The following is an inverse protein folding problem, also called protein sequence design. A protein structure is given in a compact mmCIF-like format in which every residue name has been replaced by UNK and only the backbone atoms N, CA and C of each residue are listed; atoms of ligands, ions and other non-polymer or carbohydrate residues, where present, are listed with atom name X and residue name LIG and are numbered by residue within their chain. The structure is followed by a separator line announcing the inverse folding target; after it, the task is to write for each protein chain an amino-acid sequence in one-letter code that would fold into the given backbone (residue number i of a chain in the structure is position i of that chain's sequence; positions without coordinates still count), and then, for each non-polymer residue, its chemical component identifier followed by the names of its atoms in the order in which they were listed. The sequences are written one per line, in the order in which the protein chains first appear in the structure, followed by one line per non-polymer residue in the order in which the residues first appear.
data_IF_642096413332
#
_entry.id   IF_642096413332
#
_cell.length_a   1.000
_cell.length_b   1.000
_cell.length_c   1.000
_cell.angle_alpha   90.00
_cell.angle_beta   90.00
_cell.angle_gamma   90.00
#
_symmetry.space_group_name_H-M   'P 1'
#
loop_
_entity.id
_entity.type
_entity.pdbx_description
1 polymer ?
#
# COMPACT_ATOMS: atom_id res chain seq x y z
N UNK A 1 18.43 3.23 -19.63
CA UNK A 1 17.28 3.65 -19.62
C UNK A 1 16.38 2.56 -18.65
N UNK A 2 15.67 2.86 -18.15
CA UNK A 2 14.45 1.78 -16.91
C UNK A 2 13.14 2.56 -18.09
N UNK A 3 12.68 1.22 -18.95
CA UNK A 3 11.72 1.82 -19.83
C UNK A 3 10.11 1.61 -18.99
N UNK A 4 10.21 2.86 -17.65
CA UNK A 4 8.88 2.68 -17.28
C UNK A 4 7.44 3.10 -18.63
N UNK A 5 6.58 1.96 -18.38
CA UNK A 5 5.89 2.16 -18.74
C UNK A 5 4.45 2.21 -18.47
N UNK A 6 3.88 3.40 -18.37
CA UNK A 6 2.25 3.22 -17.59
C UNK A 6 1.01 3.38 -18.46
N UNK A 7 0.21 2.17 -18.38
CA UNK A 7 -0.55 1.70 -19.01
C UNK A 7 -1.87 2.74 -18.29
N UNK A 8 -3.34 3.22 -18.58
CA UNK A 8 -4.34 3.54 -18.37
C UNK A 8 -5.28 2.37 -19.12
N UNK A 9 -6.22 1.94 -18.39
CA UNK A 9 -7.37 1.21 -18.44
C UNK A 9 -8.70 1.02 -18.08
N UNK A 10 -9.58 1.59 -19.47
CA UNK A 10 -11.00 1.71 -18.64
C UNK A 10 -11.52 0.98 -18.15
N UNK A 11 -11.54 -0.51 -18.25
CA UNK A 11 -11.89 -1.47 -17.88
C UNK A 11 -11.27 -2.68 -17.31
N UNK A 12 -11.01 -3.14 -16.63
CA UNK A 12 -9.70 -4.40 -16.33
C UNK A 12 -11.38 -5.19 -15.00
N UNK A 13 -10.72 -6.43 -15.17
CA UNK A 13 -11.68 -7.56 -14.13
C UNK A 13 -10.57 -7.50 -12.89
N UNK A 14 -9.30 -6.84 -12.89
CA UNK A 14 -8.67 -6.80 -12.07
C UNK A 14 -7.02 -6.36 -12.40
N UNK A 15 -6.51 -5.22 -12.07
CA UNK A 15 -4.86 -4.41 -12.75
C UNK A 15 -4.02 -5.21 -12.83
N UNK A 16 -3.91 -6.07 -11.12
CA UNK A 16 -2.76 -7.03 -11.03
C UNK A 16 -2.95 -8.08 -11.39
N UNK A 17 -4.16 -8.81 -11.59
CA UNK A 17 -4.56 -10.05 -12.61
C UNK A 17 -3.73 -9.54 -14.41
N UNK A 18 -4.37 -8.64 -14.71
CA UNK A 18 -4.13 -8.33 -16.08
C UNK A 18 -2.26 -8.11 -16.19
N UNK A 19 -2.06 -7.62 -15.10
CA UNK A 19 -0.29 -6.87 -15.14
C UNK A 19 0.39 -8.95 -14.75
N UNK A 20 -0.21 -9.58 -14.31
CA UNK A 20 0.19 -10.94 -13.99
C UNK A 20 0.43 -11.87 -15.45
N UNK A 21 -0.81 -11.73 -16.33
CA UNK A 21 -1.19 -12.01 -17.28
C UNK A 21 -0.27 -11.45 -18.36
N UNK A 22 0.59 -10.69 -17.99
CA UNK A 22 1.10 -9.90 -19.27
C UNK A 22 2.20 -9.13 -18.83
N UNK A 23 3.33 -10.27 -17.84
CA UNK A 23 4.28 -9.49 -17.67
C UNK A 23 5.76 -9.31 -18.52
N UNK A 24 5.27 -10.06 -19.79
CA UNK A 24 6.28 -9.95 -21.02
C UNK A 24 6.04 -8.55 -21.09
N UNK A 25 5.02 -7.53 -21.27
CA UNK A 25 4.84 -6.62 -21.26
C UNK A 25 5.67 -5.10 -20.44
N UNK A 26 6.17 -5.73 -19.74
CA UNK A 26 6.83 -4.63 -18.42
C UNK A 26 8.25 -4.96 -18.47
N UNK A 27 9.36 -3.67 -18.70
CA UNK A 27 10.57 -3.84 -18.70
C UNK A 27 10.55 -3.98 -16.95
N UNK A 28 11.83 -4.30 -16.43
CA UNK A 28 12.26 -4.45 -15.22
C UNK A 28 11.58 -3.03 -13.98
N UNK A 29 11.18 -2.22 -14.77
CA UNK A 29 10.30 -1.61 -13.41
C UNK A 29 8.99 -1.22 -14.79
N UNK A 30 7.28 -1.64 -14.73
CA UNK A 30 6.94 -1.08 -15.06
C UNK A 30 5.15 -0.69 -14.38
N UNK A 31 4.28 0.01 -14.93
CA UNK A 31 3.03 0.39 -14.05
C UNK A 31 1.88 0.19 -14.83
N UNK A 32 0.64 -0.46 -14.28
CA UNK A 32 -0.32 -0.29 -14.99
C UNK A 32 -1.51 0.42 -13.90
N UNK A 33 -2.73 1.46 -14.31
CA UNK A 33 -3.48 1.77 -13.06
C UNK A 33 -4.99 1.78 -14.19
N UNK A 34 -5.76 1.73 -13.23
CA UNK A 34 -6.96 1.90 -13.75
C UNK A 34 -8.00 2.49 -12.59
N UNK A 35 -9.26 3.51 -12.78
CA UNK A 35 -9.94 3.49 -12.10
C UNK A 35 -11.58 2.87 -12.14
N UNK A 36 -11.49 1.71 -12.28
CA UNK A 36 -12.95 1.04 -12.22
C UNK A 36 -11.67 -0.92 -12.63
N UNK A 37 -12.48 -1.48 -11.30
CA UNK A 37 -12.30 -2.95 -11.65
C UNK A 37 -13.50 -3.90 -11.33
N UNK A 38 -13.38 -5.17 -11.75
CA UNK A 38 -14.99 -5.52 -11.35
C UNK A 38 -14.32 -6.79 -10.23
N UNK A 39 -13.14 -6.81 -9.77
CA UNK A 39 -12.69 -8.10 -8.69
C UNK A 39 -11.42 -7.80 -7.98
N UNK A 40 -11.88 -6.78 -7.42
CA UNK A 40 -10.87 -6.36 -6.67
C UNK A 40 -10.44 -7.27 -5.14
N UNK A 41 -9.09 -7.58 -4.95
CA UNK A 41 -8.70 -8.27 -3.69
C UNK A 41 -8.00 -7.52 -2.64
N UNK A 42 -8.29 -7.75 -1.48
CA UNK A 42 -7.49 -7.48 -0.36
C UNK A 42 -6.27 -8.63 0.05
N UNK A 43 -6.04 -8.57 1.50
CA UNK A 43 -4.86 -9.47 1.71
C UNK A 43 -6.34 -11.07 2.75
N UNK A 44 -5.67 -12.00 2.75
CA UNK A 44 -5.91 -13.44 3.08
C UNK A 44 -7.40 -13.61 2.97
N UNK A 45 -7.60 -13.14 1.53
CA UNK A 45 -8.93 -13.19 0.74
C UNK A 45 -10.40 -12.22 1.08
N UNK A 46 -9.82 -11.47 1.43
CA UNK A 46 -10.58 -9.89 1.58
C UNK A 46 -10.99 -9.43 0.44
N UNK A 47 -11.76 -8.94 0.24
CA UNK A 47 -12.39 -8.31 -1.05
C UNK A 47 -12.26 -6.65 -0.98
N UNK A 48 -11.21 -5.93 -1.82
CA UNK A 48 -10.99 -4.72 -2.35
C UNK A 48 -12.24 -4.43 -2.70
N UNK A 49 -13.48 -3.86 -2.75
CA UNK A 49 -14.91 -3.20 -3.33
C UNK A 49 -14.39 -2.42 -4.54
N UNK A 50 -14.76 -2.06 -5.58
CA UNK A 50 -15.00 -1.26 -6.39
C UNK A 50 -15.66 -0.07 -6.21
N UNK A 51 -15.00 0.89 -6.46
CA UNK A 51 -15.72 2.38 -6.99
C UNK A 51 -15.24 2.44 -8.05
N UNK A 52 -16.04 2.09 -9.29
CA UNK A 52 -15.66 2.75 -10.34
C UNK A 52 -16.21 4.26 -10.72
N UNK A 53 -14.71 4.79 -11.32
CA UNK A 53 -14.70 6.17 -11.62
C UNK A 53 -14.13 6.54 -10.32
N UNK A 54 -13.93 6.67 -8.95
CA UNK A 54 -14.12 7.50 -7.69
C UNK A 54 -12.78 6.37 -7.14
N UNK A 55 -11.90 5.65 -7.20
CA UNK A 55 -11.00 5.09 -6.59
C UNK A 55 -9.43 5.30 -7.71
N UNK A 56 -8.47 4.80 -7.26
CA UNK A 56 -7.12 4.29 -8.56
C UNK A 56 -6.95 3.47 -7.69
N UNK A 57 -6.84 2.29 -9.38
CA UNK A 57 -5.80 1.28 -8.59
C UNK A 57 -5.03 0.96 -9.54
N UNK A 58 -3.72 0.69 -8.74
CA UNK A 58 -2.66 1.02 -9.45
C UNK A 58 -1.94 -0.11 -9.18
N UNK A 59 -0.82 -0.77 -10.18
CA UNK A 59 -0.26 -2.12 -9.77
C UNK A 59 0.82 -1.81 -10.61
N UNK A 60 2.40 -1.62 -9.95
CA UNK A 60 3.49 -2.05 -10.21
C UNK A 60 3.86 -3.38 -10.50
N UNK A 61 4.66 -3.86 -11.57
CA UNK A 61 5.64 -4.84 -11.72
C UNK A 61 6.78 -4.73 -11.83
N UNK A 62 7.30 -5.39 -10.85
CA UNK A 62 9.08 -5.53 -10.54
C UNK A 62 9.66 -6.40 -10.73
N UNK A 63 10.63 -6.70 -11.83
CA UNK A 63 11.20 -7.71 -12.20
C UNK A 63 13.22 -7.06 -12.04
N UNK A 64 13.21 -6.80 -10.89
CA UNK A 64 14.78 -6.56 -10.20
C UNK A 64 14.69 -7.75 -9.00
N UNK A 65 15.88 -7.73 -8.51
CA UNK A 65 16.36 -8.88 -7.44
C UNK A 65 16.33 -7.46 -6.27
N UNK A 66 15.58 -7.94 -5.18
CA UNK A 66 15.70 -6.99 -4.20
C UNK A 66 16.19 -7.68 -3.04
N UNK A 67 16.95 -6.89 -2.57
CA UNK A 67 17.72 -7.25 -0.71
C UNK A 67 16.75 -8.21 -0.30
N UNK A 68 15.46 -7.41 0.41
CA UNK A 68 14.22 -7.81 0.96
C UNK A 68 13.21 -7.68 0.51
N UNK A 69 12.46 -8.42 -0.63
CA UNK A 69 11.59 -8.84 -1.38
C UNK A 69 9.60 -8.31 -0.50
N UNK A 70 10.50 -9.07 1.06
CA UNK A 70 8.88 -9.31 2.02
C UNK A 70 8.65 -7.83 2.55
N UNK A 71 9.75 -6.98 2.71
CA UNK A 71 9.43 -5.61 3.15
C UNK A 71 8.82 -4.13 1.93
N UNK A 72 9.02 -5.03 0.96
CA UNK A 72 8.16 -4.16 -0.22
C UNK A 72 6.86 -3.78 -0.48
N UNK A 73 5.89 -4.21 0.84
CA UNK A 73 4.89 -3.48 1.34
C UNK A 73 5.17 -2.38 1.58
N UNK A 74 5.83 -2.39 2.49
CA UNK A 74 6.67 -0.66 3.29
C UNK A 74 7.16 0.26 2.42
N UNK A 75 8.13 -0.19 2.00
CA UNK A 75 8.45 0.47 0.70
C UNK A 75 7.56 1.19 -0.25
N UNK A 76 6.71 0.22 -0.96
CA UNK A 76 5.27 0.77 -1.44
C UNK A 76 4.52 1.74 -0.14
N UNK A 77 4.20 1.65 0.82
CA UNK A 77 3.23 2.90 1.89
C UNK A 77 4.25 3.68 1.67
N UNK A 78 5.92 3.81 1.60
CA UNK A 78 6.25 5.49 1.66
C UNK A 78 5.83 5.70 0.09
N UNK A 79 6.23 4.99 -0.73
CA UNK A 79 5.83 5.58 -2.12
C UNK A 79 4.59 6.49 -2.10
N UNK A 80 3.56 5.74 -1.83
CA UNK A 80 2.44 6.08 -1.66
C UNK A 80 1.68 7.28 -0.78
N UNK A 81 3.00 7.13 0.28
CA UNK A 81 2.85 8.33 1.18
C UNK A 81 3.49 9.53 0.85
N UNK A 82 4.32 9.85 -0.21
CA UNK A 82 4.80 10.46 -0.64
C UNK A 82 4.24 11.30 -1.65
N UNK A 83 3.51 10.53 -2.66
CA UNK A 83 3.31 10.69 -4.14
C UNK A 83 1.60 11.39 -3.39
N UNK A 84 0.97 11.20 -2.33
CA UNK A 84 -0.68 12.13 -1.73
C UNK A 84 0.17 13.57 -0.66
N UNK A 85 1.49 13.29 -0.65
CA UNK A 85 1.93 14.44 0.48
C UNK A 85 2.17 15.37 -0.86
N UNK A 86 3.35 15.17 -1.52
CA UNK A 86 3.40 16.14 -2.87
C UNK A 86 1.97 16.49 -3.73
N UNK A 87 0.91 15.47 -3.60
CA UNK A 87 -0.24 16.30 -4.74
C UNK A 87 -1.13 16.73 -3.77
N UNK A 88 -0.92 16.79 -2.26
CA UNK A 88 -1.99 17.46 -1.60
C UNK A 88 -1.52 17.76 -0.34
N UNK A 89 -0.55 18.08 0.20
CA UNK A 89 0.03 18.63 1.15
C UNK A 89 -0.22 17.99 2.67
N UNK A 90 -0.66 16.63 2.61
CA UNK A 90 -1.31 15.72 3.41
C UNK A 90 -0.01 14.75 3.83
N UNK A 91 -0.14 14.57 5.54
CA UNK A 91 0.50 13.55 6.03
C UNK A 91 -0.11 12.53 6.54
N UNK A 92 0.15 11.10 5.28
CA UNK A 92 -0.69 10.21 5.92
C UNK A 92 0.53 9.35 6.96
N UNK A 93 -0.77 8.57 7.64
CA UNK A 93 -0.16 7.96 9.38
C UNK A 93 0.03 6.33 7.95
N UNK A 94 1.09 5.72 8.66
CA UNK A 94 1.03 4.13 8.30
C UNK A 94 0.66 3.37 8.86
N UNK A 95 -0.29 2.09 9.03
CA UNK A 95 -0.64 0.92 10.06
C UNK A 95 -0.01 -0.09 8.90
N UNK A 96 1.14 -0.37 10.11
CA UNK A 96 1.71 -1.49 9.56
C UNK A 96 0.98 -3.09 8.87
N UNK A 97 1.55 -3.77 8.10
CA UNK A 97 2.04 -3.52 7.04
C UNK A 97 1.98 -2.86 5.92
N UNK A 98 0.83 -2.47 5.59
CA UNK A 98 0.10 -2.12 4.31
C UNK A 98 -0.94 -1.45 3.89
N UNK A 99 -1.33 -0.49 5.17
CA UNK A 99 -2.59 0.50 4.93
C UNK A 99 -2.16 1.90 5.33
N UNK A 100 -2.03 2.84 4.29
CA UNK A 100 -2.19 3.89 4.53
C UNK A 100 -3.75 4.66 5.48
N UNK A 101 -3.32 5.33 6.51
CA UNK A 101 -4.72 6.31 7.48
C UNK A 101 -4.40 8.05 6.68
N UNK A 102 -5.74 8.63 6.69
CA UNK A 102 -5.66 10.01 7.40
C UNK A 102 -6.83 10.08 8.23
N UNK A 103 -6.14 11.11 9.47
CA UNK A 103 -7.18 11.04 10.64
C UNK A 103 -8.07 9.85 10.39
N UNK A 104 -6.88 9.08 11.06
CA UNK A 104 -7.22 7.45 11.67
C UNK A 104 -7.90 6.49 10.96
N UNK A 105 -8.39 7.03 9.69
CA UNK A 105 -9.09 6.13 9.16
C UNK A 105 -8.65 5.77 7.40
N UNK A 106 -9.18 5.04 7.08
CA UNK A 106 -8.23 4.19 5.64
C UNK A 106 -8.51 4.65 4.82
N UNK A 107 -7.44 4.92 4.26
CA UNK A 107 -7.32 5.48 2.19
C UNK A 107 -6.98 4.74 1.27
N UNK A 108 -5.48 3.87 1.43
CA UNK A 108 -4.96 2.90 0.94
C UNK A 108 -4.49 1.81 1.74
N UNK A 109 -5.12 0.67 0.15
CA UNK A 109 -4.90 -1.13 0.89
C UNK A 109 -3.57 -1.73 -0.27
N UNK A 110 -2.47 -1.89 0.39
CA UNK A 110 -1.44 -2.36 -0.73
C UNK A 110 -0.89 -3.94 -0.65
N UNK A 111 -1.52 -4.34 -1.34
CA UNK A 111 -1.01 -6.25 -1.90
C UNK A 111 0.12 -6.53 -2.93
N UNK A 112 1.11 -6.63 -1.96
CA UNK A 112 2.24 -7.69 -3.11
C UNK A 112 1.93 -8.92 -2.77
N UNK A 113 2.39 -9.65 -4.18
CA UNK A 113 2.20 -11.01 -4.60
C UNK A 113 3.36 -11.46 -5.22
N UNK A 114 4.30 -12.22 -5.01
CA UNK A 114 5.38 -12.75 -5.70
C UNK A 114 5.16 -13.63 -6.59
N UNK A 115 5.67 -14.05 -7.50
CA UNK A 115 6.02 -14.78 -9.18
C UNK A 115 6.98 -15.23 -9.44
N UNK A 116 7.30 -16.34 -8.46
CA UNK A 116 8.95 -17.24 -8.74
C UNK A 116 9.00 -17.42 -9.87
N UNK A 117 8.33 -18.17 -10.58
CA UNK A 117 8.40 -18.61 -11.75
C UNK A 117 8.75 -17.13 -13.04
N UNK A 118 8.46 -15.99 -12.66
CA UNK A 118 8.95 -15.21 -13.76
C UNK A 118 9.94 -14.41 -12.87
N UNK A 119 9.96 -14.64 -12.05
CA UNK A 119 11.46 -13.87 -11.26
C UNK A 119 10.78 -11.89 -10.90
N UNK A 120 9.80 -12.04 -10.45
CA UNK A 120 8.72 -11.04 -10.59
C UNK A 120 7.73 -11.32 -9.23
N UNK A 121 7.34 -9.50 -8.78
CA UNK A 121 6.81 -9.53 -7.60
C UNK A 121 5.82 -8.05 -8.67
N UNK A 122 4.37 -7.90 -7.95
CA UNK A 122 3.14 -7.43 -8.62
C UNK A 122 2.39 -7.04 -7.36
N UNK A 123 2.92 -5.74 -7.15
CA UNK A 123 2.29 -4.59 -6.22
C UNK A 123 1.37 -3.99 -6.49
N UNK A 124 0.22 -4.41 -5.96
CA UNK A 124 -1.20 -3.69 -6.05
C UNK A 124 -1.48 -2.86 -5.09
N UNK A 125 -2.10 -1.34 -5.29
CA UNK A 125 -2.49 -0.47 -4.71
C UNK A 125 -3.53 0.16 -4.75
N UNK A 126 -4.54 0.39 -3.57
CA UNK A 126 -5.87 0.83 -3.98
C UNK A 126 -5.65 2.37 -3.00
N UNK A 127 -6.33 3.33 -4.03
CA UNK A 127 -6.69 5.09 -2.95
C UNK A 127 -8.04 5.20 -3.04
N UNK A 128 -8.53 5.22 -2.38
CA UNK A 128 -9.71 6.01 -2.23
C UNK A 128 -9.44 7.28 -2.40
N UNK A 129 -10.35 7.34 -3.63
CA UNK A 129 -10.28 9.46 -3.97
C UNK A 129 -11.64 9.78 -3.45
N UNK A 130 -12.43 9.70 -3.96
CA UNK A 130 -13.74 10.24 -4.08
C UNK A 130 -15.33 9.90 -3.80
N UNK A 131 -15.22 8.41 -2.89
CA UNK A 131 -16.23 7.52 -2.48
C UNK A 131 -16.84 8.51 -1.36
N UNK A 132 -18.08 8.24 -1.80
CA UNK A 132 -19.07 9.19 -0.47
C UNK A 132 -19.05 8.21 0.37
N UNK A 133 -19.09 8.90 1.91
CA UNK A 133 -19.96 7.68 2.70
C UNK A 133 -20.81 6.86 3.18
N UNK A 134 -21.82 7.09 2.21
CA UNK A 134 -23.04 6.00 1.87
C UNK A 134 -22.15 4.67 0.98
N UNK A 135 -21.10 5.19 0.22
CA UNK A 135 -20.49 3.71 -0.38
C UNK A 135 -19.45 3.09 1.08
N UNK A 136 -19.20 3.71 1.71
CA UNK A 136 -18.41 2.88 2.95
C UNK A 136 -19.70 2.38 4.00
N UNK A 137 -20.46 2.70 4.34
CA UNK A 137 -21.85 2.09 5.07
C UNK A 137 -22.41 1.09 4.08
N UNK A 138 -22.57 1.41 3.55
CA UNK A 138 -23.17 -0.48 2.44
C UNK A 138 -22.28 -1.43 2.23
N UNK A 139 -20.60 -0.87 2.06
CA UNK A 139 -20.14 -1.78 1.93
C UNK A 139 -19.40 -2.49 3.74
N UNK A 140 -20.35 -2.33 4.75
CA UNK A 140 -19.61 -2.50 6.06
C UNK A 140 -18.26 -2.41 6.31
N UNK A 141 -18.00 -0.92 5.87
CA UNK A 141 -16.17 -0.86 6.08
C UNK A 141 -16.57 0.65 6.77
N UNK A 142 -16.78 0.62 8.38
CA UNK A 142 -16.70 1.82 9.70
C UNK A 142 -15.43 2.48 9.04
N UNK A 143 -13.98 1.71 9.35
CA UNK A 143 -12.90 2.51 9.14
C UNK A 143 -12.18 2.71 7.76
N UNK A 144 -13.03 2.59 6.42
CA UNK A 144 -12.79 3.37 5.73
C UNK A 144 -13.24 4.94 4.86
N UNK A 145 -12.35 5.41 4.47
CA UNK A 145 -12.50 6.81 4.28
C UNK A 145 -11.87 7.38 2.96
N UNK A 146 -12.27 8.64 2.00
CA UNK A 146 -11.81 8.86 0.88
C UNK A 146 -10.83 9.99 0.81
N UNK A 147 -10.26 10.49 0.35
CA UNK A 147 -9.68 12.08 0.43
C UNK A 147 -10.64 12.81 0.15
N UNK A 148 -11.84 12.82 -0.61
CA UNK A 148 -12.81 14.04 -0.64
C UNK A 148 -13.46 13.97 0.82
N UNK A 149 -13.65 12.80 1.56
CA UNK A 149 -14.58 12.90 2.92
C UNK A 149 -13.40 13.31 3.87
N UNK A 150 -12.14 14.10 3.19
CA UNK A 150 -11.27 13.81 4.33
C UNK A 150 -11.23 15.91 4.23
N UNK A 151 -12.10 16.11 3.09
CA UNK A 151 -12.35 17.74 2.34
C UNK A 151 -11.04 18.29 1.81
N UNK A 152 -10.64 17.27 0.88
CA UNK A 152 -9.28 17.80 -0.06
C UNK A 152 -9.98 17.57 -1.14
N UNK A 153 -9.81 18.25 -2.53
CA UNK A 153 -10.25 18.96 -3.37
C UNK A 153 -9.54 17.75 -4.35
N UNK A 154 -11.13 17.09 -4.96
CA UNK A 154 -10.01 15.94 -5.82
C UNK A 154 -11.10 15.62 -7.08
N UNK A 155 -10.30 15.81 -7.84
CA UNK A 155 -10.97 14.95 -9.42
C UNK A 155 -10.48 13.56 -9.83
N UNK A 156 -11.42 12.97 -9.56
CA UNK A 156 -10.93 11.70 -9.46
C UNK A 156 -9.91 10.55 -10.96
N UNK A 157 -10.37 11.33 -12.12
CA UNK A 157 -9.53 10.88 -13.04
C UNK A 157 -8.25 11.67 -13.54
N UNK A 158 -8.06 12.87 -13.21
CA UNK A 158 -7.05 13.69 -13.62
C UNK A 158 -6.05 13.15 -11.86
N UNK A 159 -6.82 12.96 -10.86
CA UNK A 159 -5.97 12.83 -9.72
C UNK A 159 -5.57 11.36 -9.53
N UNK A 160 -5.94 10.50 -10.21
CA UNK A 160 -5.29 9.30 -10.08
C UNK A 160 -4.39 8.69 -12.05
N UNK A 161 -4.61 9.81 -12.36
CA UNK A 161 -3.21 9.64 -13.57
C UNK A 161 -2.24 10.11 -12.95
N UNK A 162 -2.69 11.73 -12.34
CA UNK A 162 -0.98 12.59 -11.79
C UNK A 162 -0.52 11.58 -11.09
N UNK A 163 -1.30 11.05 -9.32
CA UNK A 163 -0.80 10.02 -8.21
C UNK A 163 -0.15 8.72 -9.35
N UNK A 164 -0.84 8.13 -10.53
CA UNK A 164 0.40 6.97 -11.15
C UNK A 164 1.13 7.35 -11.46
N UNK A 165 1.19 8.90 -12.23
CA UNK A 165 2.70 9.23 -12.72
C UNK A 165 3.34 9.62 -11.74
N UNK A 166 3.63 9.78 -10.22
CA UNK A 166 4.00 10.37 -9.29
C UNK A 166 4.88 9.34 -9.09
N UNK A 167 3.95 8.50 -8.38
CA UNK A 167 4.10 6.99 -7.60
C UNK A 167 5.63 6.33 -8.70
N UNK A 168 4.88 6.02 -9.86
CA UNK A 168 5.89 5.57 -11.40
C UNK A 168 7.16 6.10 -10.82
N UNK A 169 7.43 7.65 -11.09
CA UNK A 169 8.41 8.09 -11.69
C UNK A 169 9.33 8.63 -10.27
N UNK A 170 8.57 9.04 -9.14
CA UNK A 170 9.50 9.20 -8.35
C UNK A 170 9.69 8.15 -7.11
N UNK A 171 8.28 7.21 -6.85
CA UNK A 171 8.23 6.43 -6.21
C UNK A 171 8.96 4.46 -6.15
N UNK A 172 8.51 4.67 -7.55
CA UNK A 172 9.15 3.38 -7.80
C UNK A 172 10.08 3.37 -8.89
N UNK A 173 10.59 4.21 -9.47
CA UNK A 173 11.94 4.34 -10.23
C UNK A 173 13.13 5.14 -9.41
N UNK A 174 13.09 6.27 -8.69
CA UNK A 174 14.07 6.69 -8.61
C UNK A 174 14.38 6.23 -7.06
N UNK A 175 13.46 5.96 -5.99
CA UNK A 175 13.46 5.67 -4.86
C UNK A 175 13.73 4.07 -4.94
N UNK A 176 13.21 3.44 -5.26
CA UNK A 176 13.36 2.07 -5.83
C UNK A 176 14.91 1.41 -5.54
N UNK A 177 16.36 2.19 -6.20
CA UNK A 177 17.21 2.34 -6.75
C UNK A 177 18.04 1.64 -5.14
N UNK A 178 17.51 2.43 -3.70
CA UNK A 178 18.25 2.79 -2.41
C UNK A 178 17.49 1.32 -1.78
N UNK A 179 16.17 1.00 -2.16
CA UNK A 179 16.06 0.09 -2.12
C UNK A 179 16.04 -1.53 -1.85
N UNK A 180 16.50 -1.38 -2.93
CA UNK A 180 16.98 -3.01 -4.15
C UNK A 180 18.14 -3.33 -3.50
N UNK A 181 19.02 -2.35 -2.96
CA UNK A 181 20.40 -2.32 -2.47
C UNK A 181 20.74 -2.49 -0.91
N UNK A 182 19.76 -2.10 -0.21
CA UNK A 182 19.46 -1.71 1.17
C UNK A 182 18.54 -2.29 1.76
N UNK A 183 17.59 -2.77 0.84
CA UNK A 183 16.02 -3.03 1.52
C UNK A 183 15.70 -2.09 2.52
N UNK A 184 15.03 -2.42 3.76
CA UNK A 184 13.96 -1.79 4.43
C UNK A 184 14.91 -0.46 5.26
N UNK A 185 16.50 -0.81 5.04
CA UNK A 185 16.98 0.26 6.06
C UNK A 185 17.13 1.15 5.54
N UNK A 186 16.90 1.72 3.85
CA UNK A 186 17.19 2.76 3.25
C UNK A 186 16.02 4.09 3.35
N UNK A 187 14.88 3.49 4.00
CA UNK A 187 13.84 4.32 4.44
C UNK A 187 13.47 3.60 5.69
N UNK A 188 13.67 3.03 6.68
CA UNK A 188 13.27 2.07 7.84
C UNK A 188 12.89 3.99 8.81
N UNK A 189 14.00 4.94 9.17
CA UNK A 189 13.59 6.05 10.04
C UNK A 189 12.12 6.76 9.42
N UNK A 190 12.49 6.82 8.20
CA UNK A 190 10.98 7.46 7.63
C UNK A 190 9.91 6.91 7.59
N UNK A 191 9.92 5.43 7.84
CA UNK A 191 8.71 4.74 8.26
C UNK A 191 8.43 4.84 9.31
N UNK A 192 9.39 4.62 10.30
CA UNK A 192 9.07 4.63 11.87
C UNK A 192 8.20 5.87 12.29
N UNK A 193 8.56 7.23 11.52
CA UNK A 193 8.36 8.36 11.53
C UNK A 193 6.67 8.42 11.46
N UNK A 194 6.57 7.48 10.60
CA UNK A 194 4.89 7.69 9.74
C UNK A 194 4.46 6.38 10.45
N UNK A 195 4.68 5.55 11.11
CA UNK A 195 3.84 4.20 11.68
C UNK A 195 3.21 4.37 12.87
N UNK A 196 1.70 4.49 12.99
CA UNK A 196 0.87 4.36 13.89
C UNK A 196 1.09 3.26 15.16
N UNK A 197 1.28 2.11 14.60
CA UNK A 197 1.65 1.01 15.34
C UNK A 197 2.15 1.19 16.75
N UNK A 198 3.53 1.98 16.22
CA UNK A 198 4.78 2.32 17.49
C UNK A 198 4.20 2.90 18.58
N UNK A 199 4.18 2.34 19.81
CA UNK A 199 4.13 2.99 21.11
C UNK A 199 2.67 2.37 21.81
N UNK A 200 2.23 1.39 20.71
CA UNK A 200 0.47 1.38 21.07
C UNK A 200 0.51 -0.01 21.17
N UNK A 201 -0.63 -0.10 21.91
CA UNK A 201 -1.14 -1.85 22.10
C UNK A 201 -1.19 -3.10 20.89
N UNK A 202 -0.75 -3.92 20.69
CA UNK A 202 -1.19 -4.36 19.14
C UNK A 202 -1.69 -5.79 19.74
N UNK A 203 -2.52 -6.80 18.98
CA UNK A 203 -3.02 -7.94 19.06
C UNK A 203 -2.93 -8.29 17.12
N UNK A 204 -2.06 -9.57 17.31
CA UNK A 204 -1.73 -10.31 16.16
C UNK A 204 -1.80 -12.29 16.01
N UNK A 205 -1.67 -12.83 15.56
CA UNK A 205 -1.92 -13.98 15.19
C UNK A 205 -0.36 -14.69 16.41
N UNK A 206 -0.54 -15.02 17.23
CA UNK A 206 0.51 -15.94 18.20
C UNK A 206 0.34 -14.66 19.06
N UNK A 207 -0.22 -13.66 19.80
CA UNK A 207 -0.28 -13.26 20.75
C UNK A 207 -0.10 -11.77 20.64
N UNK A 208 -0.28 -10.78 22.18
CA UNK A 208 -0.27 -9.30 22.21
C UNK A 208 0.56 -8.65 22.92
N UNK A 209 0.94 -7.27 22.68
CA UNK A 209 1.94 -5.86 23.41
C UNK A 209 1.85 -4.90 23.13
N UNK A 210 3.06 -4.63 22.98
CA UNK A 210 3.04 -3.29 23.23
C UNK A 210 4.25 -3.23 21.81
N UNK A 211 3.81 -2.29 20.74
CA UNK A 211 4.57 -2.36 19.41
C UNK A 211 5.50 -1.56 19.57
N UNK A 212 7.17 -1.99 19.56
CA UNK A 212 8.29 -1.17 20.59
C UNK A 212 9.11 -0.53 19.37
N UNK A 213 9.33 -1.35 17.95
CA UNK A 213 10.06 -0.80 16.87
C UNK A 213 9.17 -1.65 15.60
N UNK A 214 10.37 -1.03 14.45
CA UNK A 214 10.18 -1.93 13.10
C UNK A 214 11.46 -2.13 13.27
N UNK A 215 12.12 -3.34 12.99
CA UNK A 215 13.32 -3.90 12.93
C UNK A 215 13.96 -3.77 11.10
N UNK A 216 15.38 -4.24 11.28
CA UNK A 216 16.09 -3.65 10.13
C UNK A 216 15.65 -4.63 8.75
N UNK A 217 14.55 -5.82 9.03
CA UNK A 217 14.16 -6.40 8.10
C UNK A 217 12.58 -6.37 7.88
N UNK A 218 12.25 -4.89 8.54
CA UNK A 218 11.06 -4.50 8.53
C UNK A 218 9.51 -5.44 9.09
N UNK A 219 10.55 -6.19 10.24
CA UNK A 219 9.34 -6.87 11.01
C UNK A 219 8.80 -5.81 12.13
N UNK A 220 7.52 -6.10 12.86
CA UNK A 220 7.14 -5.46 14.06
C UNK A 220 7.44 -5.74 15.04
N UNK A 221 8.17 -5.26 15.52
CA UNK A 221 8.70 -5.72 17.09
C UNK A 221 7.83 -5.72 17.98
N UNK A 222 7.23 -6.60 18.92
CA UNK A 222 6.18 -6.59 19.72
C UNK A 222 6.67 -6.98 21.28
N UNK A 223 6.67 -6.09 22.32
CA UNK A 223 7.14 -6.35 23.67
C UNK A 223 6.32 -7.22 24.28
N UNK A 224 5.91 -8.17 24.40
CA UNK A 224 4.78 -8.90 25.52
C UNK A 224 5.19 -9.31 27.00
N UNK A 225 4.06 -9.92 27.32
CA UNK A 225 4.79 -10.68 28.75
C UNK A 225 6.31 -11.20 29.06
N UNK A 226 6.26 -12.06 27.91
CA UNK A 226 7.46 -13.35 27.98
C UNK A 226 8.62 -12.66 26.71
N UNK A 227 8.58 -11.73 26.41
CA UNK A 227 9.40 -10.70 25.61
C UNK A 227 9.49 -10.37 24.28
N UNK A 228 10.11 -10.27 23.55
CA UNK A 228 9.98 -9.41 22.15
C UNK A 228 9.60 -10.73 21.76
N UNK A 229 8.70 -10.32 20.52
CA UNK A 229 8.50 -11.07 19.21
C UNK A 229 8.37 -10.48 17.78
N UNK A 230 8.95 -10.61 16.98
CA UNK A 230 9.08 -10.27 15.23
C UNK A 230 7.80 -10.95 14.79
N UNK A 231 7.28 -10.03 14.18
CA UNK A 231 6.11 -10.11 13.81
C UNK A 231 6.75 -10.08 12.07
N UNK A 232 6.74 -11.01 11.07
CA UNK A 232 7.06 -10.83 9.84
C UNK A 232 5.73 -10.67 9.09
N UNK A 233 4.27 -11.20 9.59
CA UNK A 233 3.53 -11.35 8.59
C UNK A 233 1.63 -11.24 9.00
N UNK A 234 1.00 -11.21 8.78
CA UNK A 234 -0.22 -11.42 9.29
C UNK A 234 -0.93 -9.87 9.22
N UNK A 235 -1.99 -10.18 10.37
CA UNK A 235 -2.82 -9.23 10.73
C UNK A 235 -2.26 -8.80 11.52
N UNK A 236 -2.46 -6.97 12.31
CA UNK A 236 -2.72 -6.45 13.36
C UNK A 236 -3.21 -5.18 13.26
N UNK A 237 -4.09 -6.02 14.19
CA UNK A 237 -5.05 -4.71 14.89
C UNK A 237 -4.12 -3.94 16.16
N UNK A 238 -5.00 -2.52 16.59
CA UNK A 238 -4.32 -1.90 16.85
C UNK A 238 -5.47 -1.23 17.72
N UNK A 239 -4.48 -1.06 19.16
CA UNK A 239 -5.85 -0.45 20.11
C UNK A 239 -5.91 1.26 19.68
N UNK A 240 -7.10 1.71 19.87
CA UNK A 240 -7.19 2.89 19.24
C UNK A 240 -7.38 3.44 17.74
N UNK A 241 -7.20 2.00 16.84
CA UNK A 241 -7.02 2.46 15.84
C UNK A 241 -7.90 1.56 14.48
N UNK A 242 -8.56 1.54 13.67
CA UNK A 242 -9.73 0.41 13.16
C UNK A 242 -9.58 -0.67 13.38
N UNK A 243 -10.41 -1.67 13.95
CA UNK A 243 -9.97 -3.06 14.03
C UNK A 243 -9.47 -3.71 15.05
N UNK A 244 -9.32 -2.51 16.24
CA UNK A 244 -9.34 -2.92 17.45
C UNK A 244 -10.59 -2.64 18.23
N UNK A 245 -11.42 -4.00 18.73
CA UNK A 245 -12.34 -3.67 19.69
C UNK A 245 -12.08 -3.50 21.64
#
# INVERSE_FOLDING_TARGET
EIGVRLVGSEMCIRDSTWAKANLDKFGPVGAVYTTSQTAGRGRRGHTWINASGQALYYTVVLKTELAQPESLPLFASMAVADALEQRYGIQCQIKWPNDLLLNGKKIVGILCEGMPDHHAIVCGIGINLAQPQSYFDAMALPHGTSLALQGLAVNPAADAAALAESMTNFGFDRALYGFEREGFAAIRDAYKARCVNLGRHVTFDGGEGTAVDVDEEGRLVVQGAEGSTHVFTGEVSVHGIYGAV
#
